data_IF_304075831471
#
_entry.id   IF_304075831471
#
_cell.length_a   1.000
_cell.length_b   1.000
_cell.length_c   1.000
_cell.angle_alpha   90.00
_cell.angle_beta   90.00
_cell.angle_gamma   90.00
#
_symmetry.space_group_name_H-M   'P 1'
#
loop_
_entity.id
_entity.type
_entity.pdbx_description
1 polymer ?
#
# COMPACT_ATOMS: atom_id res chain seq x y z
N UNK A 1 -7.58 -15.00 -35.12
CA UNK A 1 -6.37 -14.95 -34.10
C UNK A 1 -5.28 -14.79 -34.02
N UNK A 2 -5.42 -13.08 -33.86
CA UNK A 2 -3.63 -12.75 -33.61
C UNK A 2 -3.32 -13.15 -32.53
N UNK A 3 -2.39 -13.55 -32.31
CA UNK A 3 -1.36 -13.83 -30.86
C UNK A 3 -0.76 -12.20 -30.62
N UNK A 4 -1.48 -11.43 -29.90
CA UNK A 4 -0.74 -10.27 -29.47
C UNK A 4 -0.13 -10.11 -28.14
N UNK A 5 0.67 -10.68 -27.97
CA UNK A 5 1.46 -10.98 -26.87
C UNK A 5 1.61 -8.79 -26.48
N UNK A 6 1.04 -8.31 -25.49
CA UNK A 6 1.11 -7.24 -24.67
C UNK A 6 1.98 -8.04 -23.61
N UNK A 7 2.85 -7.56 -22.43
CA UNK A 7 3.70 -6.18 -22.65
C UNK A 7 4.67 -6.44 -21.84
N UNK A 8 6.00 -5.86 -22.02
CA UNK A 8 6.90 -6.13 -21.83
C UNK A 8 6.99 -4.68 -21.19
N UNK A 9 6.64 -3.64 -20.92
CA UNK A 9 5.81 -2.15 -20.75
C UNK A 9 5.22 -1.42 -19.41
N UNK A 10 4.93 -2.10 -18.67
CA UNK A 10 5.44 -1.55 -17.11
C UNK A 10 6.02 -1.87 -16.39
N UNK A 11 6.77 -1.40 -16.61
CA UNK A 11 7.93 -1.25 -14.53
C UNK A 11 6.73 -0.87 -13.58
N UNK A 12 6.66 -1.78 -12.60
CA UNK A 12 5.84 -1.56 -11.37
C UNK A 12 6.23 -0.39 -10.65
N UNK A 13 7.78 0.38 -11.10
CA UNK A 13 7.90 1.59 -10.45
C UNK A 13 6.92 2.76 -10.96
N UNK A 14 7.00 3.49 -10.33
CA UNK A 14 6.06 4.41 -10.21
C UNK A 14 4.36 4.37 -9.89
N UNK A 15 4.11 3.07 -9.82
CA UNK A 15 2.93 2.17 -9.19
C UNK A 15 3.06 2.94 -7.95
N UNK A 16 1.42 3.46 -7.66
CA UNK A 16 1.15 3.94 -6.71
C UNK A 16 0.48 3.08 -5.23
N UNK A 17 1.47 2.99 -4.33
CA UNK A 17 0.69 2.08 -3.27
C UNK A 17 0.56 2.71 -1.92
N UNK A 18 -0.46 2.02 -1.14
CA UNK A 18 -0.31 2.68 0.31
C UNK A 18 0.94 1.64 1.65
N UNK A 19 1.47 1.76 2.15
CA UNK A 19 2.34 1.02 2.90
C UNK A 19 2.35 1.71 4.34
N UNK A 20 2.84 0.83 4.71
CA UNK A 20 2.46 1.11 6.62
C UNK A 20 3.89 1.68 7.30
N UNK A 21 3.47 2.54 7.97
CA UNK A 21 4.85 3.30 8.95
C UNK A 21 4.90 3.00 10.14
N UNK A 22 5.75 3.06 11.14
CA UNK A 22 6.42 2.48 12.25
C UNK A 22 5.20 2.77 13.17
N UNK A 23 4.72 3.63 12.77
CA UNK A 23 3.20 4.27 14.07
C UNK A 23 2.23 3.53 13.88
N UNK A 24 2.23 2.14 12.33
CA UNK A 24 0.99 1.74 12.45
C UNK A 24 -0.13 2.35 11.37
N UNK A 25 0.03 3.20 11.09
CA UNK A 25 -0.58 4.26 9.58
C UNK A 25 -0.12 3.58 8.60
N UNK A 26 -1.04 3.38 7.59
CA UNK A 26 -1.13 3.29 6.01
C UNK A 26 -0.37 4.92 5.38
N UNK A 27 0.84 4.98 4.54
CA UNK A 27 1.07 6.33 4.35
C UNK A 27 1.04 5.73 2.29
N UNK A 28 0.42 6.65 1.81
CA UNK A 28 0.56 6.75 0.78
C UNK A 28 1.85 6.84 -0.56
N UNK A 29 1.92 6.59 -1.17
CA UNK A 29 3.70 6.95 -1.95
C UNK A 29 3.89 6.07 -3.23
N UNK A 30 5.14 6.27 -4.00
CA UNK A 30 5.04 5.17 -5.67
C UNK A 30 6.27 4.40 -5.07
N UNK A 31 6.08 3.00 -5.92
CA UNK A 31 7.16 2.02 -5.09
C UNK A 31 8.29 2.41 -6.75
N UNK A 32 9.75 2.82 -5.70
CA UNK A 32 11.01 3.48 -6.75
C UNK A 32 12.11 2.45 -6.48
N UNK A 33 11.85 1.38 -6.23
CA UNK A 33 12.93 0.53 -6.79
C UNK A 33 12.18 -1.29 -6.87
N UNK A 34 12.86 -2.52 -7.07
CA UNK A 34 12.25 -3.54 -6.43
C UNK A 34 13.58 -4.45 -6.59
N UNK A 35 13.61 -5.25 -5.63
CA UNK A 35 15.01 -5.84 -5.26
C UNK A 35 14.38 -7.50 -5.23
N UNK A 36 14.63 -8.24 -6.08
CA UNK A 36 14.33 -10.02 -6.12
C UNK A 36 15.75 -10.81 -6.05
N UNK A 37 15.27 -11.14 -5.15
CA UNK A 37 16.57 -12.23 -4.38
C UNK A 37 16.80 -13.11 -5.88
N UNK A 38 18.21 -13.22 -6.28
CA UNK A 38 18.04 -14.70 -7.32
C UNK A 38 17.98 -16.11 -6.07
N UNK A 39 17.31 -16.76 -6.47
CA UNK A 39 17.12 -17.84 -5.83
C UNK A 39 18.52 -18.52 -6.17
N UNK A 40 19.23 -18.56 -4.52
CA UNK A 40 20.65 -19.22 -4.99
C UNK A 40 20.46 -20.86 -5.03
N UNK A 41 20.47 -21.43 -6.05
CA UNK A 41 20.59 -22.71 -6.71
C UNK A 41 20.97 -23.52 -5.87
N UNK A 42 20.64 -24.04 -4.41
CA UNK A 42 21.20 -25.03 -3.90
C UNK A 42 20.36 -26.54 -4.53
N UNK A 43 21.06 -27.34 -4.95
CA UNK A 43 20.69 -28.85 -5.71
C UNK A 43 20.16 -29.62 -4.26
N UNK A 44 18.81 -29.63 -4.24
CA UNK A 44 18.50 -30.40 -3.47
C UNK A 44 17.21 -30.04 -2.68
N UNK A 45 16.30 -28.81 -2.62
CA UNK A 45 15.54 -28.25 -1.78
C UNK A 45 14.29 -27.95 -2.73
N UNK A 46 13.48 -28.98 -3.33
CA UNK A 46 12.04 -28.40 -3.97
C UNK A 46 11.52 -27.45 -2.97
N UNK A 47 11.07 -26.34 -2.45
CA UNK A 47 10.27 -25.60 -1.80
C UNK A 47 9.93 -25.06 -2.67
N UNK A 48 8.88 -24.71 -2.86
CA UNK A 48 8.07 -23.79 -4.34
C UNK A 48 7.62 -22.62 -3.57
N UNK A 49 8.69 -21.76 -2.66
CA UNK A 49 8.93 -20.72 -2.32
C UNK A 49 9.62 -19.49 -3.39
N UNK A 50 8.84 -19.01 -3.85
CA UNK A 50 8.50 -18.04 -4.93
C UNK A 50 9.93 -16.94 -4.19
N UNK A 51 11.01 -16.48 -4.85
CA UNK A 51 12.25 -15.43 -4.31
C UNK A 51 10.95 -14.51 -3.55
N UNK A 52 11.42 -14.06 -2.21
CA UNK A 52 10.77 -13.02 -1.52
C UNK A 52 11.20 -11.67 -2.05
N UNK A 53 10.10 -10.83 -3.20
CA UNK A 53 10.64 -9.78 -3.90
C UNK A 53 9.91 -8.86 -2.46
N UNK A 54 10.71 -7.94 -3.01
CA UNK A 54 10.70 -6.73 -1.71
C UNK A 54 10.77 -5.30 -2.74
N UNK A 55 9.55 -4.76 -2.10
CA UNK A 55 9.75 -3.28 -2.88
C UNK A 55 9.86 -2.33 -2.05
N UNK A 56 10.69 -0.99 -2.75
CA UNK A 56 10.82 0.14 -1.77
C UNK A 56 10.15 0.84 -2.23
N UNK A 57 9.15 1.87 -1.04
CA UNK A 57 8.34 2.80 -1.45
C UNK A 57 8.52 4.51 -1.44
N UNK A 58 8.43 4.95 -1.90
CA UNK A 58 9.05 6.31 -1.81
C UNK A 58 7.90 7.26 -1.17
N UNK A 59 7.38 7.96 0.08
CA UNK A 59 5.90 7.96 0.48
C UNK A 59 6.21 9.53 0.09
N UNK A 60 4.99 10.20 -0.42
CA UNK A 60 4.44 11.59 -0.40
C UNK A 60 5.14 12.09 1.00
N UNK A 61 5.10 13.64 0.65
CA UNK A 61 5.48 14.57 1.40
C UNK A 61 4.39 14.92 2.46
N UNK A 62 3.53 14.42 3.08
CA UNK A 62 2.78 14.90 4.08
C UNK A 62 3.04 14.75 5.63
N UNK A 63 2.28 15.58 6.52
CA UNK A 63 3.25 16.23 7.43
C UNK A 63 3.20 14.63 8.12
N UNK A 64 4.24 13.89 9.11
CA UNK A 64 4.18 12.91 9.45
C UNK A 64 4.49 11.70 8.72
N UNK A 65 4.89 12.23 7.55
CA UNK A 65 5.44 10.85 6.44
C UNK A 65 6.81 10.08 7.33
N UNK A 66 7.18 8.54 6.77
CA UNK A 66 8.22 8.55 7.33
C UNK A 66 9.06 9.26 6.60
N UNK A 67 10.48 9.21 7.45
CA UNK A 67 11.69 10.08 6.71
C UNK A 67 12.37 9.25 5.96
N UNK A 68 12.33 7.78 5.70
CA UNK A 68 13.32 7.10 5.12
C UNK A 68 12.28 6.24 3.97
N UNK A 69 12.55 5.84 2.64
CA UNK A 69 11.99 4.93 2.06
C UNK A 69 12.59 3.26 2.79
N UNK A 70 11.21 2.55 2.92
CA UNK A 70 11.35 1.26 3.38
C UNK A 70 10.94 0.34 2.27
N UNK A 71 11.82 -0.83 2.70
CA UNK A 71 11.46 -2.06 1.92
C UNK A 71 10.04 -3.03 2.10
N UNK A 72 9.09 -3.23 1.55
CA UNK A 72 8.16 -3.75 1.74
C UNK A 72 7.85 -5.21 1.08
N UNK A 73 7.51 -6.39 1.77
CA UNK A 73 6.94 -7.58 0.75
C UNK A 73 5.41 -7.18 -0.10
N UNK A 74 5.15 -7.87 -0.83
CA UNK A 74 3.51 -7.41 -1.72
C UNK A 74 2.89 -7.64 -0.44
N UNK A 75 2.60 -8.30 0.60
CA UNK A 75 1.50 -8.29 1.56
C UNK A 75 1.26 -7.35 2.07
N UNK A 76 2.29 -6.23 2.11
CA UNK A 76 2.53 -5.14 2.99
C UNK A 76 1.81 -4.18 2.19
N UNK A 77 2.04 -4.49 0.88
CA UNK A 77 1.59 -3.20 0.47
C UNK A 77 -0.38 -3.13 -0.05
N UNK A 78 -1.07 -1.87 -0.44
CA UNK A 78 -2.47 -1.85 -0.86
C UNK A 78 -2.12 -1.21 -1.95
N UNK A 79 -2.80 -1.84 -2.84
CA UNK A 79 -2.83 -1.18 -4.22
C UNK A 79 -2.99 -1.89 -5.33
N UNK A 80 -3.15 -1.34 -6.72
CA UNK A 80 -3.12 -1.77 -7.54
C UNK A 80 -1.99 -3.04 -8.04
N UNK A 81 -2.54 -4.91 -7.85
CA UNK A 81 -1.42 -5.89 -8.32
C UNK A 81 -1.01 -6.31 -7.06
N UNK A 82 -2.10 -5.54 -5.49
CA UNK A 82 -1.12 -5.89 -4.24
C UNK A 82 -2.15 -5.89 -3.53
N UNK A 83 -2.15 -5.67 -2.21
CA UNK A 83 -3.22 -5.99 -1.20
C UNK A 83 -4.48 -4.87 -1.56
N UNK A 84 -5.71 -5.41 -0.70
CA UNK A 84 -6.87 -4.77 -0.62
C UNK A 84 -6.62 -4.11 0.73
N UNK A 85 -7.64 -3.07 0.52
CA UNK A 85 -7.55 -1.88 1.71
C UNK A 85 -9.26 -2.86 3.23
N UNK A 86 -9.81 -3.85 2.32
CA UNK A 86 -10.61 -4.25 3.13
C UNK A 86 -9.73 -5.35 4.24
N UNK A 87 -8.54 -5.91 4.09
CA UNK A 87 -7.78 -6.65 5.05
C UNK A 87 -7.03 -5.40 5.99
N UNK A 88 -7.08 -4.42 5.89
CA UNK A 88 -6.42 -3.46 6.47
C UNK A 88 -6.69 -2.93 8.18
N UNK A 89 -6.29 -2.97 9.49
CA UNK A 89 -6.58 -2.70 10.32
C UNK A 89 -6.00 -0.86 10.09
N UNK A 90 -7.00 -0.15 10.31
CA UNK A 90 -6.76 1.07 10.28
C UNK A 90 -6.87 1.30 11.98
N UNK A 91 -5.78 2.16 11.71
CA UNK A 91 -5.71 2.78 13.79
C UNK A 91 -5.65 4.64 13.97
N UNK A 92 -6.41 4.75 15.21
CA UNK A 92 -6.62 6.09 14.49
C UNK A 92 -5.81 7.64 14.70
N UNK A 93 -6.30 8.32 13.87
CA UNK A 93 -5.08 8.84 13.27
C UNK A 93 -4.91 8.74 11.98
N UNK A 94 -5.48 7.60 11.69
CA UNK A 94 -5.21 7.40 10.18
C UNK A 94 -5.35 8.14 9.03
N UNK A 95 -5.19 8.92 8.02
CA UNK A 95 -5.80 10.03 7.09
C UNK A 95 -6.67 9.02 6.22
N UNK A 96 -8.12 9.00 5.65
CA UNK A 96 -8.65 8.24 4.70
C UNK A 96 -9.45 9.24 4.01
N UNK A 97 -9.59 8.66 2.68
CA UNK A 97 -10.51 9.17 1.75
C UNK A 97 -11.65 8.64 1.24
N UNK A 98 -12.65 9.03 1.26
CA UNK A 98 -14.06 8.46 1.47
C UNK A 98 -15.06 9.83 0.43
N UNK A 99 -15.95 9.13 0.26
CA UNK A 99 -17.34 9.02 -0.78
C UNK A 99 -18.38 9.73 0.69
N UNK A 100 -18.48 11.05 0.36
CA UNK A 100 -19.38 11.38 1.46
C UNK A 100 -20.70 12.38 0.71
N UNK A 101 -21.69 12.84 0.59
CA UNK A 101 -22.71 13.59 -0.13
C UNK A 101 -21.86 13.52 -1.66
N UNK A 102 -21.59 12.31 -2.59
CA UNK A 102 -21.32 12.27 -3.75
C UNK A 102 -20.22 12.66 -4.26
N UNK A 103 -19.53 13.72 -3.05
CA UNK A 103 -17.92 13.77 -3.43
C UNK A 103 -16.89 12.88 -2.35
N UNK A 104 -15.69 12.60 -3.30
CA UNK A 104 -14.85 12.43 -2.21
C UNK A 104 -14.05 13.63 -1.37
N UNK A 105 -14.20 12.94 0.21
CA UNK A 105 -13.47 13.79 1.01
C UNK A 105 -12.37 13.27 1.86
N UNK A 106 -11.39 13.86 2.30
CA UNK A 106 -10.69 13.14 3.61
C UNK A 106 -11.47 13.54 4.93
N UNK A 107 -10.81 12.31 5.56
CA UNK A 107 -11.12 11.99 7.17
C UNK A 107 -9.98 12.02 7.96
N UNK A 108 -10.38 11.53 9.32
CA UNK A 108 -9.13 11.08 9.73
C UNK A 108 -10.06 9.92 11.03
N UNK A 109 -9.49 8.74 10.88
CA UNK A 109 -10.07 7.49 11.89
C UNK A 109 -10.05 7.87 13.09
N UNK A 110 -10.75 7.38 13.93
CA UNK A 110 -11.16 7.85 15.33
C UNK A 110 -11.20 6.07 16.02
N UNK A 111 -11.80 5.35 15.37
CA UNK A 111 -11.66 3.84 16.09
C UNK A 111 -12.28 2.66 14.74
N UNK A 112 -11.61 1.78 14.69
CA UNK A 112 -11.70 0.59 14.18
C UNK A 112 -12.54 -0.30 14.56
N UNK A 113 -13.54 -0.36 14.30
CA UNK A 113 -15.06 -1.66 15.29
C UNK A 113 -14.82 -2.89 13.54
N UNK A 114 -13.84 -4.16 13.73
CA UNK A 114 -13.60 -4.98 13.20
C UNK A 114 -14.37 -5.94 12.93
N UNK A 115 -14.64 -6.35 14.43
CA UNK A 115 -16.14 -7.32 14.48
C UNK A 115 -17.37 -6.66 13.89
N UNK A 116 -17.78 -5.71 13.88
CA UNK A 116 -18.73 -4.79 13.24
C UNK A 116 -18.75 -4.12 11.46
N UNK A 117 -17.56 -4.39 11.29
CA UNK A 117 -17.23 -4.13 10.16
C UNK A 117 -17.42 -2.53 9.94
N UNK A 118 -17.06 -1.77 10.63
CA UNK A 118 -17.14 -0.19 11.24
C UNK A 118 -15.96 0.27 11.15
N UNK A 119 -15.95 1.94 10.35
CA UNK A 119 -14.88 2.73 11.05
C UNK A 119 -15.53 3.76 11.42
N UNK A 120 -14.95 4.15 12.30
CA UNK A 120 -15.67 6.02 12.99
C UNK A 120 -14.33 6.23 12.26
N UNK A 121 -14.94 8.14 11.92
CA UNK A 121 -14.07 8.90 11.30
C UNK A 121 -14.47 10.26 11.71
N UNK A 122 -13.60 10.97 11.90
CA UNK A 122 -14.06 12.74 11.99
C UNK A 122 -13.47 13.09 10.56
N UNK A 123 -14.27 14.19 9.47
CA UNK A 123 -14.67 14.45 8.24
C UNK A 123 -13.61 15.39 9.11
N UNK A 124 -12.89 16.61 8.33
CA UNK A 124 -12.16 17.64 8.51
C UNK A 124 -12.90 18.77 8.12
N UNK A 125 -13.08 19.79 8.76
CA UNK A 125 -14.40 20.73 8.14
C UNK A 125 -13.70 21.39 7.10
N UNK A 126 -14.25 21.78 6.30
CA UNK A 126 -14.43 22.63 4.66
C UNK A 126 -12.90 23.87 4.99
N UNK A 127 -11.53 23.60 4.43
CA UNK A 127 -10.67 24.60 4.12
C UNK A 127 -9.41 24.91 4.69
N UNK A 128 -9.29 23.24 5.49
CA UNK A 128 -7.95 22.96 6.21
C UNK A 128 -7.41 22.10 4.91
N UNK A 129 -6.65 22.71 3.87
CA UNK A 129 -5.77 22.06 2.71
C UNK A 129 -4.08 22.05 3.36
#
# INVERSE_FOLDING_TARGET
MSTGKRLAKRSIIGTRVCAPGQDGKYYSGAICAVKTPQAAESPGQKSGVTPKTLYTVRFDITGGSPPSPKEYADRDLIGPGFGSVTGARLVPGQKVYLTYNGREIHAEVTEHRQHLDEVDVVIAPNGQE
#
